data_IF_317612984661
#
_entry.id   IF_317612984661
#
_cell.length_a   1.000
_cell.length_b   1.000
_cell.length_c   1.000
_cell.angle_alpha   90.00
_cell.angle_beta   90.00
_cell.angle_gamma   90.00
#
_symmetry.space_group_name_H-M   'P 1'
#
loop_
_entity.id
_entity.type
_entity.pdbx_description
1 polymer ?
#
# COMPACT_ATOMS: atom_id res chain seq x y z
N UNK A 1 -13.05 -10.36 -4.26
CA UNK A 1 -12.14 -11.52 -4.26
C UNK A 1 -10.75 -11.01 -3.38
N UNK A 2 -10.27 -11.36 -2.30
CA UNK A 2 -9.21 -10.67 -1.59
C UNK A 2 -8.41 -10.87 -2.58
N UNK A 3 -6.63 -10.20 -1.88
CA UNK A 3 -5.68 -10.17 -2.61
C UNK A 3 -4.92 -11.87 -1.84
N UNK A 4 -4.58 -12.68 -2.50
CA UNK A 4 -4.21 -13.97 -1.96
C UNK A 4 -3.45 -13.85 -0.69
N UNK A 5 -3.31 -14.53 0.60
CA UNK A 5 -2.70 -14.97 1.53
C UNK A 5 -1.11 -14.84 1.55
N UNK A 6 -0.43 -15.39 0.60
CA UNK A 6 0.84 -15.24 -0.07
C UNK A 6 1.67 -14.11 -0.05
N UNK A 7 0.40 -13.27 -0.77
CA UNK A 7 0.99 -11.87 -1.29
C UNK A 7 1.22 -10.49 -0.22
N UNK A 8 -0.12 -10.95 0.91
CA UNK A 8 -0.18 -10.26 2.04
C UNK A 8 1.05 -9.81 2.70
N UNK A 9 2.26 -10.49 2.78
CA UNK A 9 3.16 -9.81 3.62
C UNK A 9 4.29 -9.25 2.59
N UNK A 10 4.17 -8.94 1.50
CA UNK A 10 4.75 -8.03 0.14
C UNK A 10 3.64 -6.66 0.13
N UNK A 11 2.39 -7.24 0.16
CA UNK A 11 1.84 -5.65 0.42
C UNK A 11 1.82 -5.14 1.66
N UNK A 12 1.94 -5.76 2.97
CA UNK A 12 2.20 -4.53 4.30
C UNK A 12 3.70 -4.12 3.98
N UNK A 13 4.81 -4.97 3.53
CA UNK A 13 6.11 -4.52 3.34
C UNK A 13 5.79 -3.23 2.27
N UNK A 14 4.93 -3.73 1.40
CA UNK A 14 5.33 -2.27 0.34
C UNK A 14 4.86 -1.08 0.91
N UNK A 15 3.41 -0.92 1.85
CA UNK A 15 2.72 0.17 2.45
C UNK A 15 3.10 0.82 2.93
N UNK A 16 4.41 -0.41 3.91
CA UNK A 16 5.17 0.39 5.19
C UNK A 16 6.08 1.10 4.67
N UNK A 17 6.66 1.07 3.37
CA UNK A 17 7.71 1.86 2.23
C UNK A 17 6.87 3.09 2.02
N UNK A 18 5.72 3.12 1.71
CA UNK A 18 5.02 3.84 0.72
C UNK A 18 4.60 5.30 1.58
N UNK A 19 4.13 4.63 3.05
CA UNK A 19 3.75 5.48 3.99
C UNK A 19 4.04 4.81 5.07
N UNK A 20 5.78 5.05 5.77
CA UNK A 20 5.95 4.85 6.72
C UNK A 20 5.55 4.81 7.73
N UNK A 21 5.40 4.66 8.93
CA UNK A 21 5.21 4.55 10.53
C UNK A 21 6.76 5.47 11.24
N UNK A 22 6.64 6.99 11.47
CA UNK A 22 7.38 7.21 12.25
C UNK A 22 7.37 7.87 13.66
N UNK A 23 6.86 9.37 13.75
CA UNK A 23 6.47 10.08 14.84
C UNK A 23 5.23 10.00 14.72
N UNK A 24 4.39 9.60 13.40
CA UNK A 24 3.67 9.40 13.28
C UNK A 24 2.94 8.25 13.14
N UNK A 25 0.82 7.33 12.94
CA UNK A 25 1.07 6.59 12.34
C UNK A 25 1.02 6.33 10.66
N UNK A 26 1.71 5.15 10.62
CA UNK A 26 1.84 4.92 9.20
C UNK A 26 1.03 4.20 8.26
N UNK A 27 1.01 3.83 6.66
CA UNK A 27 -0.40 2.96 6.25
C UNK A 27 -0.89 2.23 6.99
N UNK A 28 0.13 1.36 7.24
CA UNK A 28 -0.48 -0.43 8.10
C UNK A 28 -1.41 0.44 9.00
N UNK A 29 -0.86 1.35 10.22
CA UNK A 29 -2.02 1.60 11.59
C UNK A 29 -3.08 2.03 11.05
N UNK A 30 -3.15 2.78 10.08
CA UNK A 30 -4.10 3.87 9.36
C UNK A 30 -4.95 3.12 8.53
N UNK A 31 -4.76 1.43 8.45
CA UNK A 31 -5.98 0.38 8.26
C UNK A 31 -5.72 0.66 6.57
N UNK A 32 -5.24 0.90 5.57
CA UNK A 32 -4.31 0.76 3.98
C UNK A 32 -4.57 -0.83 3.76
N UNK A 33 -4.42 -1.83 4.52
CA UNK A 33 -4.70 -3.04 4.12
C UNK A 33 -6.45 -3.15 3.55
N UNK A 34 -7.47 -3.43 5.05
CA UNK A 34 -7.99 -2.87 4.79
C UNK A 34 -8.87 -2.30 3.41
N UNK A 35 -8.70 -0.99 3.55
CA UNK A 35 -9.53 -0.26 2.48
C UNK A 35 -8.75 -0.55 1.22
N UNK A 36 -7.66 -1.03 0.69
CA UNK A 36 -7.26 -1.93 -0.48
C UNK A 36 -8.32 -3.04 -0.23
N UNK A 37 -8.55 -3.70 0.30
CA UNK A 37 -9.20 -4.99 0.15
C UNK A 37 -10.91 -4.72 -0.03
N UNK A 38 -11.23 -3.41 0.70
CA UNK A 38 -12.53 -2.69 0.20
C UNK A 38 -12.86 -2.48 -1.04
N UNK A 39 -11.46 -0.95 -1.53
CA UNK A 39 -11.37 -1.04 -2.92
C UNK A 39 -11.63 -1.93 -3.81
N UNK A 40 -10.73 -2.97 -3.86
CA UNK A 40 -10.75 -4.16 -4.52
C UNK A 40 -11.89 -5.10 -4.70
N UNK A 41 -13.10 -5.11 -3.24
CA UNK A 41 -14.62 -5.43 -3.21
C UNK A 41 -15.42 -4.98 -4.62
N UNK A 42 -15.23 -3.44 -4.23
CA UNK A 42 -15.66 -2.88 -5.10
C UNK A 42 -15.32 -2.18 -7.00
N UNK A 43 -14.49 -2.73 -6.84
CA UNK A 43 -13.58 -2.81 -8.43
C UNK A 43 -12.94 -4.32 -8.69
N UNK A 44 -13.45 -5.36 -8.87
CA UNK A 44 -12.71 -6.57 -8.95
C UNK A 44 -11.54 -6.53 -10.15
N UNK A 45 -11.53 -5.70 -10.72
CA UNK A 45 -10.62 -5.76 -11.45
C UNK A 45 -9.34 -4.68 -11.27
N UNK A 46 -8.90 -4.64 -10.42
CA UNK A 46 -8.04 -3.92 -9.77
C UNK A 46 -7.09 -5.41 -9.25
N UNK A 47 -7.78 -6.34 -8.87
CA UNK A 47 -7.03 -7.54 -8.20
C UNK A 47 -5.85 -8.18 -8.64
N UNK A 48 -6.46 -8.14 -10.07
CA UNK A 48 -5.13 -8.12 -11.10
C UNK A 48 -3.88 -7.39 -11.36
N UNK A 49 -4.16 -5.97 -11.26
CA UNK A 49 -3.22 -5.21 -11.29
C UNK A 49 -2.32 -5.48 -9.67
N UNK A 50 -3.21 -5.80 -8.35
CA UNK A 50 -2.31 -5.72 -7.48
C UNK A 50 -1.30 -7.26 -7.30
N UNK A 51 -2.04 -8.37 -8.24
CA UNK A 51 -1.72 -9.47 -7.98
C UNK A 51 -0.90 -9.74 -8.68
N UNK A 52 -0.33 -9.07 -9.91
CA UNK A 52 0.49 -8.45 -11.06
C UNK A 52 1.72 -8.02 -10.29
N UNK A 53 1.24 -6.74 -9.55
CA UNK A 53 2.69 -6.14 -9.24
C UNK A 53 3.16 -6.92 -8.03
N UNK A 54 2.50 -7.15 -7.18
CA UNK A 54 2.81 -7.55 -5.66
C UNK A 54 3.31 -9.51 -6.02
N UNK A 55 3.13 -10.22 -6.89
CA UNK A 55 4.16 -10.95 -7.27
C UNK A 55 5.76 -10.64 -7.94
N UNK A 56 5.57 -9.39 -8.80
CA UNK A 56 6.59 -8.94 -9.31
C UNK A 56 7.81 -8.19 -8.00
N UNK A 57 6.62 -7.87 -7.13
CA UNK A 57 7.80 -7.60 -6.06
C UNK A 57 8.98 -8.68 -5.02
N UNK A 58 7.32 -9.87 -5.09
CA UNK A 58 7.87 -11.14 -4.35
C UNK A 58 8.82 -11.79 -5.05
N UNK A 59 8.98 -12.14 -6.50
CA UNK A 59 9.63 -12.72 -7.14
C UNK A 59 11.28 -12.20 -7.02
N UNK A 60 11.29 -10.94 -6.52
CA UNK A 60 12.34 -10.52 -5.59
C UNK A 60 13.01 -10.26 -4.60
N UNK A 61 12.25 -11.29 -4.12
CA UNK A 61 12.06 -11.46 -2.61
C UNK A 61 12.32 -10.67 -1.49
N UNK A 62 11.31 -8.86 -2.38
CA UNK A 62 11.26 -8.26 -1.78
C UNK A 62 11.01 -7.96 -0.10
N UNK A 63 10.03 -8.25 0.20
CA UNK A 63 10.13 -8.85 2.03
C UNK A 63 11.54 -9.18 2.97
N UNK A 64 12.48 -9.91 2.40
CA UNK A 64 13.81 -10.03 2.63
C UNK A 64 15.01 -9.19 3.09
N UNK A 65 15.00 -8.02 1.31
CA UNK A 65 15.48 -7.02 1.54
C UNK A 65 15.75 -6.11 2.44
N UNK A 66 16.63 -5.26 2.57
CA UNK A 66 16.94 -4.22 3.40
C UNK A 66 16.07 -2.85 2.89
N UNK A 67 15.32 -1.72 4.06
CA UNK A 67 14.72 -1.10 3.17
C UNK A 67 15.06 -0.02 2.28
N UNK A 68 16.38 0.08 2.09
CA UNK A 68 16.84 0.64 0.66
C UNK A 68 16.78 0.06 0.10
N UNK A 69 16.85 -1.27 -0.21
CA UNK A 69 16.43 -1.89 -1.29
C UNK A 69 15.18 -2.01 -1.71
N UNK A 70 14.36 -2.09 -0.88
CA UNK A 70 13.07 -2.23 -0.72
C UNK A 70 12.50 -0.82 -1.62
N UNK A 71 13.15 0.39 -1.11
CA UNK A 71 12.79 1.88 -2.04
C UNK A 71 12.85 1.83 -2.98
N UNK A 72 14.35 1.12 -3.85
CA UNK A 72 14.90 0.91 -4.69
C UNK A 72 14.04 -0.40 -5.72
N UNK A 73 13.90 -1.55 -5.31
CA UNK A 73 13.19 -1.99 -5.98
C UNK A 73 11.72 -1.57 -6.46
N UNK A 74 11.07 -0.85 -5.48
CA UNK A 74 9.81 0.02 -5.45
C UNK A 74 9.59 1.43 -7.06
N UNK A 75 10.92 2.47 -6.73
CA UNK A 75 11.09 2.87 -7.59
C UNK A 75 11.38 2.20 -9.30
N UNK A 76 12.18 1.10 -9.26
CA UNK A 76 12.03 0.63 -10.62
C UNK A 76 10.73 -0.34 -10.78
N UNK A 77 9.79 -0.74 -10.01
CA UNK A 77 8.74 -0.96 -10.45
C UNK A 77 7.58 -0.02 -10.90
N UNK A 78 7.77 1.46 -10.58
CA UNK A 78 7.11 2.50 -10.69
C UNK A 78 7.16 2.25 -13.13
N UNK A 79 8.25 2.12 -13.14
CA UNK A 79 8.52 2.20 -14.66
C UNK A 79 8.36 0.94 -15.02
N UNK A 80 8.47 -0.38 -14.43
CA UNK A 80 7.95 -2.04 -15.14
C UNK A 80 6.46 -2.33 -15.24
N UNK A 81 6.18 -1.59 -14.16
CA UNK A 81 4.54 -1.56 -13.38
C UNK A 81 3.45 -0.22 -13.52
N UNK A 82 3.57 0.52 -14.76
CA UNK A 82 3.23 1.86 -14.56
C UNK A 82 1.80 2.20 -13.67
N UNK A 83 0.97 0.93 -13.92
CA UNK A 83 -0.47 0.82 -13.32
C UNK A 83 -0.49 0.50 -11.77
N UNK A 84 0.48 -0.39 -11.33
CA UNK A 84 0.68 -0.73 -10.04
C UNK A 84 0.80 -0.09 -9.30
N UNK A 85 1.46 0.78 -9.53
CA UNK A 85 2.55 1.45 -8.02
C UNK A 85 1.67 2.78 -8.11
N UNK A 86 1.43 3.32 -9.09
CA UNK A 86 0.06 4.27 -8.98
C UNK A 86 -1.03 4.27 -7.97
N UNK A 87 -1.50 3.84 -8.15
CA UNK A 87 -2.63 2.55 -7.22
C UNK A 87 -2.46 2.35 -6.31
N UNK A 88 -1.26 1.14 -5.69
CA UNK A 88 -1.23 1.22 -4.24
C UNK A 88 -0.95 2.52 -3.57
N UNK A 89 -0.40 3.32 -3.94
CA UNK A 89 0.26 4.33 -3.76
C UNK A 89 -1.06 5.74 -2.99
N UNK A 90 -2.07 5.84 -4.53
CA UNK A 90 -3.45 6.09 -3.99
C UNK A 90 -3.72 5.78 -3.49
N UNK A 91 -4.09 4.46 -2.86
CA UNK A 91 -4.71 3.40 -2.00
C UNK A 91 -4.75 4.01 -0.59
N UNK A 92 -3.52 3.64 -0.38
CA UNK A 92 -2.07 4.26 0.69
C UNK A 92 -2.69 5.18 1.11
N UNK A 93 -2.85 6.25 0.30
CA UNK A 93 -2.84 8.14 0.90
C UNK A 93 -4.22 8.17 1.42
N UNK A 94 -5.47 7.51 0.07
CA UNK A 94 -6.97 7.52 0.79
C UNK A 94 -7.28 6.75 1.68
N UNK A 95 -6.62 5.78 2.17
CA UNK A 95 -6.57 5.05 3.81
C UNK A 95 -6.45 5.83 4.53
N UNK A 96 -5.19 6.34 4.71
CA UNK A 96 -4.78 7.78 5.89
C UNK A 96 -6.01 8.96 5.62
N UNK A 97 -6.17 9.30 4.52
CA UNK A 97 -7.39 10.64 4.63
C UNK A 97 -8.59 10.61 4.67
N UNK A 98 -9.12 8.78 5.14
CA UNK A 98 -10.46 8.51 5.79
C UNK A 98 -10.13 8.05 7.06
N UNK A 99 -9.45 7.88 7.47
CA UNK A 99 -9.23 7.33 8.91
C UNK A 99 -9.29 8.16 9.61
N UNK A 100 -9.76 8.25 10.91
CA UNK A 100 -9.99 9.82 11.67
C UNK A 100 -8.85 10.11 12.94
N UNK A 101 -7.94 9.57 12.73
CA UNK A 101 -6.51 9.50 13.01
C UNK A 101 -5.56 10.35 12.09
N UNK A 102 -5.50 10.10 10.64
CA UNK A 102 -4.68 10.73 9.81
C UNK A 102 -5.17 11.59 9.32
N UNK A 103 -6.97 12.31 9.51
CA UNK A 103 -7.44 13.48 9.17
C UNK A 103 -7.09 14.11 10.09
N UNK A 104 -6.50 13.95 11.30
CA UNK A 104 -5.50 14.83 12.42
C UNK A 104 -4.72 15.39 12.63
N UNK A 105 -3.54 14.50 11.75
CA UNK A 105 -2.37 14.31 11.31
C UNK A 105 -1.91 15.17 10.38
N UNK A 106 -3.19 15.38 9.28
CA UNK A 106 -3.38 16.53 8.52
C UNK A 106 -3.82 18.08 8.77
N UNK A 107 -3.74 18.06 10.05
CA UNK A 107 -4.21 19.40 10.54
C UNK A 107 -5.72 19.40 9.92
N UNK A 108 -6.54 18.85 9.99
CA UNK A 108 -8.13 18.90 9.76
C UNK A 108 -8.54 18.71 10.85
N UNK A 109 -9.27 20.16 11.54
CA UNK A 109 -10.11 19.87 12.27
C UNK A 109 -11.33 19.28 12.19
N UNK A 110 -11.94 17.78 12.42
CA UNK A 110 -13.08 17.11 12.45
C UNK A 110 -13.89 18.14 13.18
N UNK A 111 -15.01 19.19 13.04
CA UNK A 111 -15.96 19.96 13.52
C UNK A 111 -17.31 18.74 13.25
N UNK A 112 -17.58 18.21 14.64
CA UNK A 112 -18.64 17.41 14.43
C UNK A 112 -19.61 18.29 14.61
#
# INVERSE_FOLDING_TARGET
MPIPDPLLPTLRAALARLIPADQDLGALELGAEAFIHERIAENPGLLVVYERGLTALADQDFTTQTPDQQDEILRNAETRYPEFIPVIANHAIEAVYTHPEGLRMVGFKVTL
#
